data_IF_293574555867
#
_entry.id   IF_293574555867
#
_cell.length_a   1.000
_cell.length_b   1.000
_cell.length_c   1.000
_cell.angle_alpha   90.00
_cell.angle_beta   90.00
_cell.angle_gamma   90.00
#
_symmetry.space_group_name_H-M   'P 1'
#
loop_
_entity.id
_entity.type
_entity.pdbx_description
1 polymer ?
#
# COMPACT_ATOMS: atom_id res chain seq x y z
N UNK A 1 20.21 5.99 -41.07
CA UNK A 1 19.65 6.24 -40.21
C UNK A 1 18.57 4.83 -39.90
N UNK A 2 19.24 4.06 -39.68
CA UNK A 2 17.74 2.96 -39.27
C UNK A 2 18.18 2.57 -37.65
N UNK A 3 19.49 3.09 -37.57
CA UNK A 3 19.73 2.28 -35.91
C UNK A 3 19.04 3.34 -35.00
N UNK A 4 18.69 4.24 -34.94
CA UNK A 4 18.26 5.03 -33.65
C UNK A 4 16.98 4.90 -33.72
N UNK A 5 15.99 4.42 -34.42
CA UNK A 5 14.72 4.17 -34.48
C UNK A 5 14.33 2.02 -33.98
N UNK A 6 15.56 1.97 -33.99
CA UNK A 6 15.68 0.24 -33.12
C UNK A 6 15.87 0.76 -31.52
N UNK A 7 16.78 1.36 -31.18
CA UNK A 7 17.15 1.88 -30.00
C UNK A 7 15.83 2.61 -29.41
N UNK A 8 15.16 3.13 -29.66
CA UNK A 8 14.13 3.93 -29.38
C UNK A 8 12.69 2.67 -29.54
N UNK A 9 12.64 1.90 -30.05
CA UNK A 9 11.93 0.85 -30.36
C UNK A 9 12.05 0.24 -28.97
N UNK A 10 13.04 -1.00 -28.71
CA UNK A 10 13.23 -1.38 -27.35
C UNK A 10 13.26 -0.42 -26.02
N UNK A 11 13.20 0.70 -26.36
CA UNK A 11 13.18 1.85 -25.00
C UNK A 11 11.25 1.45 -24.68
N UNK A 12 10.85 1.66 -25.37
CA UNK A 12 9.33 1.34 -26.13
C UNK A 12 9.12 0.46 -25.23
N UNK A 13 9.31 -0.85 -25.90
CA UNK A 13 9.28 -2.02 -25.57
C UNK A 13 9.02 -2.30 -23.86
N UNK A 14 10.57 -1.88 -23.48
CA UNK A 14 10.99 -2.43 -21.90
C UNK A 14 10.02 -1.15 -21.29
N UNK A 15 9.25 -0.04 -21.25
CA UNK A 15 8.35 0.83 -20.84
C UNK A 15 7.14 -0.06 -20.39
N UNK A 16 6.76 -0.43 -22.00
CA UNK A 16 5.20 -1.49 -21.95
C UNK A 16 5.18 -2.31 -20.95
N UNK A 17 6.49 -3.24 -20.81
CA UNK A 17 6.42 -4.42 -19.88
C UNK A 17 6.96 -4.14 -18.66
N UNK A 18 7.54 -2.87 -18.46
CA UNK A 18 7.46 -2.09 -17.13
C UNK A 18 6.10 -1.30 -16.68
N UNK A 19 5.39 -0.59 -17.27
CA UNK A 19 4.20 -0.33 -17.36
C UNK A 19 3.23 -1.08 -16.56
N UNK A 20 3.11 -2.47 -16.25
CA UNK A 20 2.66 -3.36 -15.25
C UNK A 20 2.75 -3.36 -13.97
N UNK A 21 3.51 -2.43 -13.81
CA UNK A 21 3.36 -1.61 -12.58
C UNK A 21 2.35 -1.10 -11.83
N UNK A 22 1.15 -0.36 -13.03
CA UNK A 22 0.01 0.68 -12.58
C UNK A 22 -1.09 0.21 -13.16
N UNK A 23 -1.36 -0.96 -13.80
CA UNK A 23 -2.62 -1.81 -14.48
C UNK A 23 -3.43 -2.29 -13.56
N UNK A 24 -2.30 -3.04 -12.26
CA UNK A 24 -3.13 -3.31 -10.97
C UNK A 24 -3.62 -2.74 -10.12
N UNK A 25 -3.98 -1.37 -10.14
CA UNK A 25 -4.79 -0.70 -9.53
C UNK A 25 -6.47 -0.78 -10.08
N UNK A 26 -7.09 -1.25 -10.69
CA UNK A 26 -8.33 -1.24 -11.10
C UNK A 26 -8.86 -2.47 -10.93
N UNK A 27 -8.31 -3.73 -10.60
CA UNK A 27 -8.72 -5.04 -10.70
C UNK A 27 -9.27 -5.86 -9.45
N UNK A 28 -8.80 -4.78 -7.89
CA UNK A 28 -9.05 -5.19 -6.47
C UNK A 28 -10.17 -4.09 -6.22
N UNK A 29 -11.09 -3.42 -7.03
CA UNK A 29 -12.38 -3.02 -6.89
C UNK A 29 -13.55 -4.24 -6.53
N UNK A 30 -13.26 -5.18 -6.41
CA UNK A 30 -14.36 -5.83 -5.63
C UNK A 30 -13.85 -5.52 -4.06
N UNK A 31 -14.92 -4.55 -3.87
CA UNK A 31 -15.16 -4.02 -2.45
C UNK A 31 -15.71 -5.14 -1.63
N UNK A 32 -15.44 -5.99 -0.74
CA UNK A 32 -14.87 -6.49 0.22
C UNK A 32 -15.17 -5.40 1.26
N UNK A 33 -16.62 -4.75 1.57
CA UNK A 33 -16.82 -4.54 2.91
C UNK A 33 -16.43 -5.32 3.84
N UNK A 34 -15.37 -4.40 4.23
CA UNK A 34 -14.46 -4.53 5.66
C UNK A 34 -15.88 -5.51 6.70
N UNK A 35 -15.31 -6.55 6.94
CA UNK A 35 -16.80 -7.03 7.94
C UNK A 35 -15.71 -6.58 8.85
N UNK A 36 -16.87 -5.48 9.55
CA UNK A 36 -17.16 -5.10 11.06
C UNK A 36 -16.80 -6.47 11.75
N UNK A 37 -16.08 -7.34 11.71
CA UNK A 37 -16.59 -8.62 12.67
C UNK A 37 -14.92 -9.09 13.07
N UNK A 38 -14.84 -9.00 14.38
CA UNK A 38 -13.87 -9.67 14.93
C UNK A 38 -12.47 -9.70 14.49
N UNK A 39 -11.81 -8.34 13.68
CA UNK A 39 -10.69 -7.94 13.50
C UNK A 39 -10.48 -6.82 14.16
N UNK A 40 -9.71 -6.47 15.15
CA UNK A 40 -9.75 -5.00 15.61
C UNK A 40 -8.31 -4.32 14.88
N UNK A 41 -7.43 -5.33 13.68
CA UNK A 41 -6.22 -4.75 12.78
C UNK A 41 -7.14 -4.14 11.89
N UNK A 42 -8.32 -4.16 11.33
CA UNK A 42 -8.86 -3.94 10.23
C UNK A 42 -9.68 -2.29 10.12
N UNK A 43 -9.35 -1.78 11.86
CA UNK A 43 -10.14 -0.80 11.80
C UNK A 43 -9.97 0.47 11.62
N UNK A 44 -10.54 1.48 10.33
CA UNK A 44 -9.70 2.61 9.84
C UNK A 44 -8.98 2.36 8.54
N UNK A 45 -9.33 1.11 8.37
CA UNK A 45 -8.71 0.56 7.36
C UNK A 45 -9.08 0.58 5.88
N UNK A 46 -8.52 1.24 4.65
CA UNK A 46 -9.46 1.19 3.52
C UNK A 46 -9.15 -0.61 2.41
N UNK A 47 -7.89 -1.03 2.85
CA UNK A 47 -7.54 -1.99 2.26
C UNK A 47 -7.18 -2.63 3.42
N UNK A 48 -7.18 -3.98 3.58
CA UNK A 48 -7.58 -4.99 4.67
C UNK A 48 -7.01 -6.43 4.02
N UNK A 49 -5.50 -6.88 4.81
CA UNK A 49 -5.34 -8.45 4.70
C UNK A 49 -5.68 -9.26 5.72
N UNK A 50 -5.91 -10.38 5.56
CA UNK A 50 -6.01 -11.33 7.00
C UNK A 50 -4.95 -11.69 7.42
N UNK A 51 -4.09 -11.75 6.71
CA UNK A 51 -2.27 -12.20 7.62
C UNK A 51 -2.11 -11.00 7.85
N UNK A 52 -1.86 -9.80 7.21
CA UNK A 52 -0.79 -8.61 7.46
C UNK A 52 -1.36 -7.74 8.11
N UNK A 53 -2.77 -7.94 8.08
CA UNK A 53 -3.90 -6.31 8.63
C UNK A 53 -3.95 -5.63 7.37
N UNK A 54 -3.93 -3.92 8.33
CA UNK A 54 -4.28 -3.25 7.50
C UNK A 54 -2.58 -2.80 6.34
N UNK A 55 -3.44 -2.66 4.81
CA UNK A 55 -1.85 -1.92 4.32
C UNK A 55 -2.27 -1.05 3.64
N UNK A 56 -3.48 -0.45 3.95
CA UNK A 56 -3.91 1.01 3.31
C UNK A 56 -4.98 1.81 4.75
N UNK A 57 -4.44 2.76 4.83
CA UNK A 57 -5.42 3.24 5.88
C UNK A 57 -6.38 4.40 5.83
N UNK A 58 -7.49 4.57 5.81
CA UNK A 58 -8.26 6.48 5.45
C UNK A 58 -7.39 7.10 5.56
N UNK A 59 -7.64 8.58 5.04
CA UNK A 59 -6.58 9.73 5.08
C UNK A 59 -7.08 10.09 6.04
N UNK A 60 -6.02 10.61 6.72
CA UNK A 60 -5.68 11.40 8.02
C UNK A 60 -5.35 10.48 9.30
N UNK A 61 -5.35 8.84 9.03
CA UNK A 61 -4.95 7.99 9.63
C UNK A 61 -3.19 7.82 9.54
N UNK A 62 -2.32 7.00 10.28
CA UNK A 62 -1.19 6.33 10.17
C UNK A 62 -1.14 5.30 10.64
N UNK A 63 -0.50 4.78 9.50
CA UNK A 63 -0.38 2.87 9.22
C UNK A 63 1.17 2.95 10.15
N UNK A 64 0.64 2.16 10.78
CA UNK A 64 2.00 1.45 12.34
C UNK A 64 1.86 -0.29 11.92
N UNK A 65 3.37 -0.07 11.66
CA UNK A 65 3.72 -1.30 11.14
C UNK A 65 4.27 -2.40 12.92
N UNK A 66 2.73 -3.04 13.65
CA UNK A 66 3.10 -3.40 14.68
C UNK A 66 3.91 -4.88 14.46
N UNK A 67 4.87 -5.38 15.76
CA UNK A 67 5.15 -6.42 15.21
C UNK A 67 5.18 -7.50 16.48
N UNK A 68 4.68 -8.22 16.45
CA UNK A 68 4.23 -9.14 18.03
C UNK A 68 4.66 -10.54 17.61
N UNK A 69 5.76 -10.80 18.19
CA UNK A 69 6.90 -12.34 18.20
C UNK A 69 7.58 -12.18 16.49
N UNK A 70 7.27 -13.25 15.35
CA UNK A 70 7.60 -13.07 14.39
C UNK A 70 6.41 -13.16 13.00
N UNK A 71 5.04 -12.03 13.91
CA UNK A 71 4.41 -11.53 13.05
C UNK A 71 4.51 -10.21 12.66
N UNK A 72 4.56 -9.53 11.20
CA UNK A 72 4.27 -8.25 11.71
C UNK A 72 2.73 -7.72 10.57
N UNK A 73 1.89 -6.94 11.60
CA UNK A 73 0.97 -6.45 10.70
C UNK A 73 0.64 -5.02 11.13
N UNK A 74 -0.25 -4.35 9.94
CA UNK A 74 -0.39 -2.99 10.06
C UNK A 74 -1.59 -2.21 10.66
N UNK A 75 -1.69 -1.69 11.90
CA UNK A 75 -3.13 -1.14 12.26
C UNK A 75 -2.64 0.40 12.05
N UNK A 76 -4.09 1.04 12.03
CA UNK A 76 -4.67 2.46 11.50
C UNK A 76 -4.82 3.42 12.55
N UNK A 77 -3.67 4.14 13.16
CA UNK A 77 -4.19 5.38 14.38
C UNK A 77 -4.15 6.44 14.16
N UNK A 78 -5.11 7.33 15.11
CA UNK A 78 -4.67 8.51 14.64
C UNK A 78 -3.44 9.46 15.17
N UNK A 79 -2.63 8.84 15.93
CA UNK A 79 -1.22 8.95 16.37
C UNK A 79 0.06 7.93 16.83
N UNK A 80 0.74 8.01 16.34
CA UNK A 80 1.95 7.55 16.44
C UNK A 80 2.35 7.16 17.89
N UNK A 81 2.41 5.78 18.36
CA UNK A 81 3.05 5.48 19.54
C UNK A 81 4.30 6.14 20.25
N UNK A 82 4.66 5.92 21.49
CA UNK A 82 6.01 6.30 21.87
C UNK A 82 6.92 5.59 20.93
N UNK A 83 7.94 6.46 21.00
CA UNK A 83 9.41 6.39 20.37
C UNK A 83 9.35 6.02 18.52
N UNK A 84 7.82 6.37 18.32
CA UNK A 84 7.64 6.98 16.74
C UNK A 84 7.18 7.88 16.67
N UNK A 85 7.44 8.67 15.04
CA UNK A 85 7.27 9.66 14.64
C UNK A 85 6.42 9.54 13.90
N UNK A 86 5.25 10.32 13.33
CA UNK A 86 4.37 10.44 12.21
C UNK A 86 4.93 11.36 10.80
N UNK A 87 5.30 10.17 9.81
CA UNK A 87 5.58 10.91 9.02
C UNK A 87 4.25 10.99 7.62
N UNK A 88 4.37 11.60 6.90
CA UNK A 88 3.12 12.42 5.72
C UNK A 88 3.60 12.39 4.35
N UNK A 89 3.12 11.29 3.68
CA UNK A 89 3.80 11.63 2.54
C UNK A 89 2.66 11.25 1.70
N UNK A 90 2.06 12.13 0.30
CA UNK A 90 0.97 12.10 -0.44
C UNK A 90 0.00 10.79 -0.57
N UNK A 91 1.58 9.54 -0.46
CA UNK A 91 0.49 8.22 -0.83
C UNK A 91 0.31 7.66 0.32
N UNK A 92 0.71 7.98 1.27
CA UNK A 92 0.09 7.38 2.94
C UNK A 92 0.93 8.08 4.37
N UNK A 93 0.12 7.88 4.92
CA UNK A 93 1.14 8.40 6.50
C UNK A 93 1.22 7.15 6.96
N UNK A 94 2.48 7.30 7.40
CA UNK A 94 3.40 5.94 8.30
C UNK A 94 3.86 6.57 9.96
N UNK A 95 3.76 5.76 10.88
CA UNK A 95 4.32 5.59 12.24
C UNK A 95 5.77 5.07 11.74
N UNK A 96 7.21 5.62 12.14
CA UNK A 96 8.40 5.50 12.12
C UNK A 96 9.50 5.53 12.82
#
# INVERSE_FOLDING_TARGET
MQFRLFSLALIVLNCMEYSNCQTQSNRWRRNKRASYGVYPICKGCSVCSKDNGCVNCQPKLFLFLRRERMRQYGECLHACPTGYYGVRAPEINTCS
#
